data_IF_602267268461
#
_entry.id   IF_602267268461
#
_cell.length_a   1.000
_cell.length_b   1.000
_cell.length_c   1.000
_cell.angle_alpha   90.00
_cell.angle_beta   90.00
_cell.angle_gamma   90.00
#
_symmetry.space_group_name_H-M   'P 1'
#
loop_
_entity.id
_entity.type
_entity.pdbx_description
1 polymer ?
#
# COMPACT_ATOMS: atom_id res chain seq x y z
N UNK A 1 -19.17 15.83 10.19
CA UNK A 1 -17.71 14.61 10.21
C UNK A 1 -18.78 13.51 10.19
N UNK A 2 -19.43 13.41 10.95
CA UNK A 2 -20.69 11.96 11.11
C UNK A 2 -21.07 11.67 9.99
N UNK A 3 -21.66 12.32 9.61
CA UNK A 3 -22.37 12.04 8.51
C UNK A 3 -21.65 11.67 6.94
N UNK A 4 -20.19 12.52 7.13
CA UNK A 4 -19.22 12.34 6.02
C UNK A 4 -19.09 11.05 6.17
N UNK A 5 -18.62 10.42 7.23
CA UNK A 5 -18.14 9.00 7.50
C UNK A 5 -19.23 7.97 6.70
N UNK A 6 -20.47 8.30 7.52
CA UNK A 6 -21.69 7.38 6.93
C UNK A 6 -21.56 6.80 5.21
N UNK A 7 -21.64 8.40 5.11
CA UNK A 7 -21.74 8.62 3.53
C UNK A 7 -20.10 7.61 2.70
N UNK A 8 -18.95 7.64 3.17
CA UNK A 8 -17.63 6.79 2.99
C UNK A 8 -17.97 5.51 2.99
N UNK A 9 -18.66 5.00 4.06
CA UNK A 9 -18.38 3.83 4.49
C UNK A 9 -19.38 3.28 3.37
N UNK A 10 -20.47 3.71 3.13
CA UNK A 10 -21.70 2.99 1.72
C UNK A 10 -20.61 3.44 0.51
N UNK A 11 -19.77 4.12 0.68
CA UNK A 11 -19.34 4.16 -0.99
C UNK A 11 -18.22 3.06 -0.87
N UNK A 12 -17.52 2.41 0.13
CA UNK A 12 -16.55 1.38 0.34
C UNK A 12 -16.97 0.27 0.09
N UNK A 13 -18.48 0.43 1.23
CA UNK A 13 -18.90 -1.22 1.14
C UNK A 13 -19.93 -1.26 -0.11
N UNK A 14 -20.11 -0.38 -1.31
CA UNK A 14 -20.26 -1.07 -2.26
C UNK A 14 -19.73 -1.94 -3.08
N UNK A 15 -20.81 -3.33 -3.31
CA UNK A 15 -19.83 -4.60 -4.28
C UNK A 15 -19.20 -4.58 -5.39
N UNK A 16 -19.05 -3.64 -5.87
CA UNK A 16 -18.49 -2.77 -7.07
C UNK A 16 -16.99 -2.81 -6.61
N UNK A 17 -16.74 -1.74 -5.68
CA UNK A 17 -15.75 -1.10 -5.23
C UNK A 17 -14.93 -2.17 -4.42
N UNK A 18 -15.44 -3.14 -3.64
CA UNK A 18 -14.94 -4.06 -2.94
C UNK A 18 -14.36 -5.21 -4.07
N UNK A 19 -14.97 -5.26 -5.12
CA UNK A 19 -14.29 -6.06 -6.35
C UNK A 19 -13.22 -5.19 -6.62
N UNK A 20 -13.25 -4.08 -6.72
CA UNK A 20 -12.02 -3.39 -7.54
C UNK A 20 -10.77 -3.19 -6.44
N UNK A 21 -11.24 -3.43 -5.23
CA UNK A 21 -10.59 -3.09 -3.93
C UNK A 21 -9.35 -4.70 -4.07
N UNK A 22 -10.39 -5.89 -4.04
CA UNK A 22 -10.24 -7.37 -4.34
C UNK A 22 -8.90 -7.53 -5.36
N UNK A 23 -9.33 -6.81 -6.79
CA UNK A 23 -8.70 -6.87 -7.99
C UNK A 23 -7.00 -6.53 -7.78
N UNK A 24 -7.26 -5.47 -6.88
CA UNK A 24 -5.99 -4.45 -6.84
C UNK A 24 -5.09 -4.77 -5.84
N UNK A 25 -5.79 -5.74 -5.20
CA UNK A 25 -5.15 -5.94 -4.09
C UNK A 25 -4.12 -7.33 -4.66
N UNK A 26 -4.32 -7.86 -5.65
CA UNK A 26 -3.96 -9.25 -6.00
C UNK A 26 -2.90 -8.71 -6.99
N UNK A 27 -3.68 -7.72 -7.70
CA UNK A 27 -2.36 -7.13 -8.71
C UNK A 27 -0.93 -6.61 -8.16
N UNK A 28 -1.48 -5.81 -6.99
CA UNK A 28 0.03 -5.07 -5.78
C UNK A 28 0.88 -6.81 -5.86
N UNK A 29 0.24 -7.55 -4.83
CA UNK A 29 0.85 -8.86 -4.36
C UNK A 29 1.49 -9.01 -5.34
N UNK A 30 0.98 -9.26 -6.71
CA UNK A 30 1.85 -9.94 -7.87
C UNK A 30 2.84 -9.40 -8.48
N UNK A 31 2.78 -7.53 -8.52
CA UNK A 31 3.59 -6.92 -9.09
C UNK A 31 4.70 -6.41 -7.94
N UNK A 32 4.36 -6.38 -6.62
CA UNK A 32 5.21 -5.81 -5.60
C UNK A 32 6.01 -7.00 -5.43
N UNK A 33 5.67 -8.34 -5.60
CA UNK A 33 6.79 -9.88 -5.84
C UNK A 33 7.91 -9.74 -6.13
N UNK A 34 7.37 -9.30 -7.89
CA UNK A 34 8.84 -9.13 -8.66
C UNK A 34 9.72 -8.50 -9.01
N UNK A 35 10.92 -9.25 -8.09
CA UNK A 35 12.63 -8.15 -8.28
C UNK A 35 12.35 -6.93 -9.10
N UNK A 36 12.66 -5.81 -8.40
CA UNK A 36 12.64 -4.57 -9.32
C UNK A 36 11.24 -3.85 -9.49
N UNK A 37 10.33 -4.58 -9.09
CA UNK A 37 9.02 -3.75 -9.65
C UNK A 37 8.67 -3.30 -8.04
N UNK A 38 9.07 -2.20 -7.92
CA UNK A 38 8.24 -1.37 -7.01
C UNK A 38 7.32 -1.35 -6.74
N UNK A 39 6.46 -0.47 -5.73
CA UNK A 39 5.00 -0.08 -5.64
C UNK A 39 4.67 1.09 -6.45
N UNK A 40 5.86 2.13 -6.47
CA UNK A 40 5.63 3.14 -7.52
C UNK A 40 5.58 2.50 -8.71
N UNK A 41 5.92 1.56 -9.02
CA UNK A 41 6.00 1.38 -10.63
C UNK A 41 4.64 0.50 -10.57
N UNK A 42 4.48 -0.10 -9.97
CA UNK A 42 3.15 -0.67 -9.73
C UNK A 42 1.54 -0.02 -10.14
N UNK A 43 1.57 1.41 -8.98
CA UNK A 43 0.66 2.11 -9.37
C UNK A 43 1.01 2.85 -10.45
N UNK A 44 1.94 3.13 -11.50
CA UNK A 44 2.32 3.80 -12.58
C UNK A 44 1.56 3.42 -13.56
N UNK A 45 1.87 1.96 -13.66
CA UNK A 45 0.82 1.04 -14.65
C UNK A 45 -0.58 0.79 -14.39
N UNK A 46 -0.86 0.77 -13.11
CA UNK A 46 -2.38 0.91 -13.18
C UNK A 46 -3.28 2.09 -13.52
N UNK A 47 -2.46 3.29 -12.95
CA UNK A 47 -2.75 4.77 -13.44
C UNK A 47 -4.02 4.85 -14.80
N UNK A 48 -3.21 4.51 -15.69
CA UNK A 48 -4.38 4.58 -16.95
C UNK A 48 -5.29 3.71 -17.32
N UNK A 49 -5.70 2.86 -16.27
CA UNK A 49 -6.70 1.58 -16.23
C UNK A 49 -7.49 2.61 -15.36
N UNK A 50 -6.94 3.20 -14.36
CA UNK A 50 -7.69 3.89 -13.48
C UNK A 50 -8.56 5.22 -13.69
N UNK A 51 -8.38 5.34 -15.13
CA UNK A 51 -8.63 6.50 -15.72
C UNK A 51 -10.28 6.22 -16.27
N UNK A 52 -10.88 4.91 -16.39
CA UNK A 52 -11.78 4.51 -17.12
C UNK A 52 -12.86 3.66 -16.11
N UNK A 53 -12.70 4.07 -14.98
CA UNK A 53 -12.88 3.90 -13.46
C UNK A 53 -14.12 5.16 -13.06
N UNK A 54 -14.51 4.75 -12.28
CA UNK A 54 -15.22 6.77 -11.33
C UNK A 54 -14.40 6.72 -10.31
N UNK A 55 -14.45 7.97 -9.95
CA UNK A 55 -13.33 8.56 -8.68
C UNK A 55 -13.06 7.82 -7.56
N UNK A 56 -14.27 7.05 -6.92
CA UNK A 56 -14.13 6.25 -6.02
C UNK A 56 -13.45 4.62 -6.28
N UNK A 57 -13.95 3.76 -6.74
CA UNK A 57 -12.95 2.61 -7.60
C UNK A 57 -11.25 2.93 -7.68
N UNK A 58 -11.47 4.17 -9.16
CA UNK A 58 -10.17 4.41 -9.27
C UNK A 58 -9.27 4.70 -8.02
N UNK A 59 -9.79 5.85 -6.98
CA UNK A 59 -8.51 5.82 -5.86
C UNK A 59 -8.63 4.85 -4.94
N UNK A 60 -9.92 4.09 -4.82
CA UNK A 60 -9.47 2.63 -4.12
C UNK A 60 -8.59 1.57 -4.76
N UNK A 61 -8.75 1.63 -5.98
CA UNK A 61 -7.75 0.66 -6.68
C UNK A 61 -6.38 0.88 -6.58
N UNK A 62 -5.57 2.48 -6.83
CA UNK A 62 -4.56 2.87 -6.01
C UNK A 62 -3.92 2.93 -4.87
N UNK A 63 -5.08 3.32 -4.03
CA UNK A 63 -4.12 2.81 -2.37
C UNK A 63 -4.44 1.63 -1.96
N UNK A 64 -5.09 0.71 -2.41
CA UNK A 64 -4.96 -1.04 -2.50
C UNK A 64 -3.48 -1.69 -2.92
N UNK A 65 -3.82 -1.40 -3.80
CA UNK A 65 -2.54 -1.95 -5.08
C UNK A 65 -1.07 -1.19 -4.17
N UNK A 66 -1.10 -0.09 -4.01
CA UNK A 66 0.44 0.53 -3.14
C UNK A 66 0.53 0.27 -1.96
N UNK A 67 -0.52 -0.49 -1.07
CA UNK A 67 -0.37 -0.77 0.33
C UNK A 67 -0.11 -2.54 -0.10
N UNK A 68 -0.61 -2.82 -0.99
CA UNK A 68 -0.13 -4.56 -1.42
C UNK A 68 1.66 -4.35 -1.51
N UNK A 69 1.26 -4.04 -2.54
CA UNK A 69 2.83 -4.07 -3.43
C UNK A 69 4.11 -3.62 -2.73
N UNK A 70 3.71 -2.60 -1.23
CA UNK A 70 4.66 -2.11 -0.35
C UNK A 70 5.18 -3.36 0.41
N UNK A 71 3.99 -4.02 0.98
CA UNK A 71 4.56 -5.48 1.73
C UNK A 71 4.79 -6.62 0.95
N UNK A 72 4.45 -6.63 -0.37
CA UNK A 72 4.61 -7.56 -1.48
C UNK A 72 6.61 -7.38 -1.69
N UNK A 73 7.14 -6.70 -1.79
CA UNK A 73 8.03 -6.20 -2.12
C UNK A 73 9.05 -6.59 -1.00
N UNK A 74 8.33 -6.81 0.43
CA UNK A 74 9.24 -7.10 1.17
C UNK A 74 9.96 -9.16 1.35
N UNK A 75 9.13 -9.83 0.19
CA UNK A 75 8.71 -10.97 -0.33
C UNK A 75 10.52 -11.12 -0.48
N UNK A 76 10.82 -10.74 -1.79
CA UNK A 76 12.13 -10.53 -2.70
C UNK A 76 13.22 -10.15 -1.93
N UNK A 77 12.78 -9.42 -1.11
CA UNK A 77 14.08 -8.64 0.23
C UNK A 77 14.15 -9.84 0.97
N UNK A 78 13.61 -10.30 1.51
CA UNK A 78 13.61 -11.24 2.53
C UNK A 78 14.23 -12.84 1.89
N UNK A 79 13.67 -12.81 0.56
CA UNK A 79 14.47 -14.15 0.51
C UNK A 79 15.12 -14.37 -0.93
N UNK A 80 15.42 -12.75 -2.00
CA UNK A 80 16.78 -13.09 -2.41
C UNK A 80 17.43 -11.45 -1.86
N UNK A 81 17.63 -11.12 -0.97
CA UNK A 81 17.95 -9.85 -0.24
C UNK A 81 18.24 -8.51 -1.60
N UNK A 82 16.77 -8.09 -1.82
CA UNK A 82 16.67 -7.29 -2.81
C UNK A 82 15.41 -6.66 -2.53
N UNK A 83 15.63 -5.21 -1.79
CA UNK A 83 14.50 -4.93 -1.57
C UNK A 83 13.54 -3.73 -2.60
N UNK A 84 12.43 -3.96 -2.33
CA UNK A 84 11.26 -3.58 -3.11
C UNK A 84 10.99 -2.13 -2.74
N UNK A 85 11.66 -1.67 -1.62
CA UNK A 85 11.45 -0.05 -1.18
C UNK A 85 12.40 0.56 -0.41
N UNK A 86 12.82 1.93 -0.36
CA UNK A 86 14.08 2.24 0.30
C UNK A 86 13.79 2.46 2.09
N UNK A 87 12.11 1.63 2.21
CA UNK A 87 12.17 1.49 3.72
C UNK A 87 12.40 -0.10 4.12
N UNK A 88 12.16 -0.78 3.56
CA UNK A 88 12.48 -2.17 3.82
C UNK A 88 14.21 -2.20 3.34
N UNK A 89 14.96 -1.44 2.41
CA UNK A 89 16.82 -1.43 2.70
C UNK A 89 16.56 -1.34 3.86
N UNK A 90 16.33 -0.63 5.10
CA UNK A 90 17.01 -0.33 6.28
C UNK A 90 16.68 -1.67 7.20
N UNK A 91 15.74 -3.18 7.00
CA UNK A 91 15.96 -3.89 7.76
C UNK A 91 16.17 -5.21 6.62
N UNK A 92 16.58 -5.22 4.99
CA UNK A 92 16.98 -6.54 4.56
C UNK A 92 17.71 -7.04 4.53
N UNK A 93 18.99 -6.17 5.55
CA UNK A 93 20.26 -8.17 5.33
C UNK A 93 19.51 -8.99 6.94
N UNK A 94 18.97 -8.12 7.81
CA UNK A 94 18.65 -8.67 8.72
C UNK A 94 17.19 -9.50 8.34
N UNK A 95 16.24 -9.49 7.39
CA UNK A 95 15.62 -9.95 6.96
C UNK A 95 15.82 -11.31 6.50
N UNK A 96 16.78 -11.06 5.42
CA UNK A 96 17.87 -12.10 4.87
C UNK A 96 18.46 -13.17 5.16
N UNK A 97 18.81 -12.25 6.65
CA UNK A 97 19.68 -13.42 7.34
C UNK A 97 19.04 -14.24 8.65
N UNK A 98 17.23 -13.79 8.66
CA UNK A 98 16.34 -14.86 9.11
C UNK A 98 16.35 -15.31 8.22
N UNK A 99 15.81 -15.61 6.87
CA UNK A 99 15.55 -16.71 5.93
C UNK A 99 16.66 -17.47 5.93
N UNK A 100 17.85 -17.29 5.78
CA UNK A 100 19.05 -18.22 5.96
C UNK A 100 19.08 -19.20 6.60
N UNK A 101 18.41 -18.54 7.95
CA UNK A 101 18.06 -19.94 9.10
C UNK A 101 17.02 -20.48 8.98
N UNK A 102 16.54 -20.33 7.84
CA UNK A 102 14.80 -21.03 7.82
C UNK A 102 13.48 -20.38 8.51
N UNK A 103 13.76 -19.26 8.95
CA UNK A 103 13.00 -18.30 9.60
C UNK A 103 12.53 -17.24 8.79
N UNK A 104 11.89 -17.49 7.65
CA UNK A 104 11.28 -16.59 6.69
C UNK A 104 10.16 -16.09 7.01
N UNK A 105 9.24 -17.07 7.76
CA UNK A 105 8.12 -16.90 8.33
C UNK A 105 7.57 -15.88 9.20
N UNK A 106 9.12 -15.51 10.01
CA UNK A 106 8.87 -14.98 11.26
C UNK A 106 9.72 -13.43 10.35
N UNK A 107 10.47 -13.24 9.64
CA UNK A 107 10.69 -12.01 8.98
C UNK A 107 9.43 -11.15 7.88
N UNK A 108 9.30 -12.55 7.11
CA UNK A 108 7.90 -11.92 6.64
C UNK A 108 6.34 -11.32 7.21
N UNK A 109 6.28 -12.02 8.61
CA UNK A 109 5.49 -11.90 9.54
C UNK A 109 5.27 -10.20 10.28
N UNK A 110 6.39 -10.09 10.60
CA UNK A 110 7.12 -8.68 11.16
C UNK A 110 6.72 -7.98 10.07
N UNK A 111 7.47 -7.88 9.03
CA UNK A 111 7.34 -7.14 8.07
C UNK A 111 5.94 -6.73 7.54
N UNK A 112 5.04 -7.42 7.63
CA UNK A 112 3.61 -7.50 6.93
C UNK A 112 3.22 -6.60 8.25
N UNK A 113 2.95 -7.13 9.69
CA UNK A 113 2.55 -6.39 10.56
C UNK A 113 3.14 -4.68 10.93
N UNK A 114 4.43 -4.89 10.50
CA UNK A 114 4.90 -3.40 10.41
C UNK A 114 4.09 -2.61 9.46
N UNK A 115 4.11 -2.85 8.47
CA UNK A 115 3.56 -2.38 6.94
C UNK A 115 1.81 -2.03 7.38
N UNK A 116 1.00 -2.58 8.22
CA UNK A 116 -0.68 -2.91 8.58
C UNK A 116 -0.90 -1.70 10.00
N UNK A 117 0.36 -2.51 10.33
CA UNK A 117 0.35 -0.88 11.68
C UNK A 117 1.03 0.57 11.06
N UNK A 118 1.98 0.66 10.43
CA UNK A 118 2.53 1.90 9.87
C UNK A 118 1.52 2.34 8.75
N UNK A 119 0.43 1.20 8.09
CA UNK A 119 -0.81 2.18 7.34
C UNK A 119 -2.32 3.23 7.59
N UNK A 120 -2.42 1.80 9.09
CA UNK A 120 -3.74 2.55 10.11
C UNK A 120 -3.30 3.61 10.68
N UNK A 121 -2.00 3.60 11.26
CA UNK A 121 -1.48 4.89 11.83
C UNK A 121 -0.83 6.15 10.99
N UNK A 122 -0.61 6.04 9.66
CA UNK A 122 -0.25 6.99 8.57
C UNK A 122 -2.25 7.05 8.19
N UNK A 123 -2.53 6.51 8.17
CA UNK A 123 -4.29 7.38 7.37
C UNK A 123 -4.91 7.91 8.72
N UNK A 124 -4.99 7.75 10.17
CA UNK A 124 -5.16 8.05 11.07
C UNK A 124 -4.36 9.27 11.26
N UNK A 125 -3.43 9.44 11.33
CA UNK A 125 -2.94 11.09 11.05
C UNK A 125 -3.17 11.66 9.73
N UNK A 126 -2.86 11.14 8.79
CA UNK A 126 -3.58 12.03 7.89
C UNK A 126 -4.67 12.72 7.62
N UNK A 127 -5.99 12.06 8.55
CA UNK A 127 -7.15 12.09 8.91
C UNK A 127 -7.13 13.11 9.67
N UNK A 128 -6.10 13.09 10.80
CA UNK A 128 -6.57 14.42 11.98
C UNK A 128 -5.60 16.10 10.58
N UNK A 129 -4.69 15.20 10.24
CA UNK A 129 -3.68 16.26 9.73
C UNK A 129 -3.99 17.00 8.29
N UNK A 130 -4.71 16.35 7.34
CA UNK A 130 -5.46 16.17 5.87
C UNK A 130 -5.67 17.97 5.96
N UNK A 131 -7.00 18.81 6.92
CA UNK A 131 -7.15 19.96 6.31
C UNK A 131 -6.17 20.84 6.71
N UNK A 132 -5.70 20.67 7.57
CA UNK A 132 -4.18 21.57 7.90
C UNK A 132 -3.00 21.56 6.71
N UNK A 133 -2.68 20.74 6.20
CA UNK A 133 -2.16 20.46 5.48
C UNK A 133 -2.85 20.92 3.75
N UNK A 134 -4.03 21.11 3.81
CA UNK A 134 -4.84 21.67 2.72
C UNK A 134 -4.59 23.68 2.46
N UNK A 135 -5.30 23.55 3.81
CA UNK A 135 -4.81 25.28 3.84
C UNK A 135 -3.03 25.91 4.03
N UNK A 136 -2.60 24.93 4.62
CA UNK A 136 -1.36 25.23 4.01
C UNK A 136 -0.54 25.49 2.52
N UNK A 137 -1.42 24.40 1.74
CA UNK A 137 -0.95 24.41 0.48
C UNK A 137 -1.49 25.32 -0.52
N UNK A 138 -3.06 25.59 0.05
CA UNK A 138 -3.26 27.01 -0.65
C UNK A 138 -2.63 28.50 -0.40
N UNK A 139 -1.74 28.26 -0.04
CA UNK A 139 -1.33 29.76 0.52
C UNK A 139 0.40 29.53 -0.39
N UNK A 140 0.23 28.94 -1.10
CA UNK A 140 1.29 28.45 -2.04
C UNK A 140 0.88 28.88 -3.68
N UNK A 141 -0.19 28.97 -4.10
CA UNK A 141 -0.91 29.18 -4.86
C UNK A 141 -1.57 30.77 -5.11
#
# INVERSE_FOLDING_TARGET
MTAEIMTALDLVLNPFVLMVILASCIYGLFIGAIPGLTATMSVALLVPITFFLDPVPAIAAIVSTTATAIFAGDIPGCLLRMPGTPASAAYVDESYALTQKGKSEIALSASLIGAVLGGILGVALLMVFAAQLARFAVRFS
#
